data_IF_604342794577
#
_entry.id   IF_604342794577
#
_cell.length_a   1.000
_cell.length_b   1.000
_cell.length_c   1.000
_cell.angle_alpha   90.00
_cell.angle_beta   90.00
_cell.angle_gamma   90.00
#
_symmetry.space_group_name_H-M   'P 1'
#
loop_
_entity.id
_entity.type
_entity.pdbx_description
1 polymer ?
#
# COMPACT_ATOMS: atom_id res chain seq x y z
N UNK A 1 -21.39 21.68 -23.47
CA UNK A 1 -20.87 20.88 -22.37
C UNK A 1 -19.19 21.54 -22.23
N UNK A 2 -19.48 21.88 -21.02
CA UNK A 2 -17.85 22.56 -20.99
C UNK A 2 -16.91 21.28 -20.98
N UNK A 3 -15.66 21.47 -21.80
CA UNK A 3 -14.69 20.55 -21.83
C UNK A 3 -13.95 20.70 -20.18
N UNK A 4 -13.47 19.79 -19.62
CA UNK A 4 -13.31 19.85 -18.28
C UNK A 4 -11.81 20.76 -18.41
N UNK A 5 -11.52 21.88 -17.65
CA UNK A 5 -10.43 22.40 -17.61
C UNK A 5 -9.19 21.93 -17.24
N UNK A 6 -9.18 20.61 -16.58
CA UNK A 6 -8.34 20.11 -15.82
C UNK A 6 -8.43 18.25 -16.33
N UNK A 7 -7.07 17.73 -16.64
CA UNK A 7 -7.47 16.63 -16.98
C UNK A 7 -7.06 15.39 -15.21
N UNK A 8 -8.51 15.26 -14.91
CA UNK A 8 -8.53 14.28 -13.44
C UNK A 8 -8.15 13.02 -14.32
N UNK A 9 -7.10 11.88 -13.66
CA UNK A 9 -6.80 10.79 -14.25
C UNK A 9 -6.72 9.82 -13.02
N UNK A 10 -8.24 9.61 -12.78
CA UNK A 10 -8.24 8.03 -11.72
C UNK A 10 -7.90 7.20 -12.89
N UNK A 11 -7.59 5.99 -12.07
CA UNK A 11 -7.47 4.87 -12.39
C UNK A 11 -7.87 3.72 -11.09
N UNK A 12 -9.16 2.87 -11.72
CA UNK A 12 -9.98 1.79 -11.56
C UNK A 12 -9.68 0.57 -11.96
N UNK A 13 -9.30 -0.22 -11.25
CA UNK A 13 -9.58 -2.04 -11.50
C UNK A 13 -10.71 -2.58 -10.60
N UNK A 14 -11.53 -3.53 -11.38
CA UNK A 14 -12.24 -4.55 -11.10
C UNK A 14 -11.87 -5.22 -11.22
N UNK A 15 -11.60 -6.61 -10.15
CA UNK A 15 -11.06 -8.19 -10.93
C UNK A 15 -12.72 -8.66 -10.24
N UNK A 16 -13.17 -9.42 -10.98
CA UNK A 16 -14.19 -10.44 -10.88
C UNK A 16 -13.99 -11.53 -11.71
N UNK A 17 -13.57 -12.56 -10.10
CA UNK A 17 -12.91 -13.97 -10.29
C UNK A 17 -11.63 -13.64 -11.79
N UNK A 18 -10.65 -12.57 -11.70
CA UNK A 18 -9.54 -12.24 -12.54
C UNK A 18 -8.69 -13.52 -12.53
N UNK A 19 -8.46 -14.46 -13.41
CA UNK A 19 -7.65 -15.91 -13.44
C UNK A 19 -6.53 -15.85 -13.87
N UNK A 20 -5.18 -16.31 -13.14
CA UNK A 20 -4.10 -16.10 -14.31
C UNK A 20 -3.29 -17.33 -13.31
N UNK A 21 -2.21 -17.66 -14.36
CA UNK A 21 -1.20 -18.40 -14.09
C UNK A 21 0.31 -17.98 -13.97
N UNK A 22 1.12 -18.02 -12.75
CA UNK A 22 2.28 -17.71 -12.82
C UNK A 22 3.10 -18.96 -12.49
N UNK A 23 4.29 -18.40 -13.13
CA UNK A 23 5.60 -19.45 -13.06
C UNK A 23 6.37 -18.92 -12.19
N UNK A 24 7.30 -19.73 -11.56
CA UNK A 24 8.54 -18.61 -10.53
C UNK A 24 9.80 -19.03 -11.43
N UNK A 25 10.54 -18.21 -10.89
CA UNK A 25 12.08 -18.20 -12.06
C UNK A 25 12.91 -19.84 -11.39
N UNK A 26 11.91 -20.45 -10.36
CA UNK A 26 12.53 -21.87 -10.49
C UNK A 26 11.67 -23.41 -10.91
N UNK A 27 10.57 -22.40 -12.02
CA UNK A 27 9.73 -23.51 -12.68
C UNK A 27 8.44 -23.73 -12.06
N UNK A 28 8.18 -23.35 -10.66
CA UNK A 28 7.15 -24.04 -10.36
C UNK A 28 6.03 -22.84 -10.47
N UNK A 29 4.51 -23.45 -11.11
CA UNK A 29 3.25 -22.83 -11.22
C UNK A 29 2.57 -23.36 -10.10
N UNK A 30 1.55 -21.93 -9.89
CA UNK A 30 0.33 -22.05 -9.21
C UNK A 30 -0.44 -20.84 -10.42
N UNK A 31 -1.97 -21.33 -9.96
CA UNK A 31 -2.79 -20.32 -9.98
C UNK A 31 -3.18 -19.55 -9.45
N UNK A 32 -3.29 -18.47 -9.70
CA UNK A 32 -3.38 -16.68 -8.92
C UNK A 32 -5.44 -16.61 -9.00
N UNK A 33 -6.11 -16.18 -8.52
CA UNK A 33 -7.01 -15.77 -8.47
C UNK A 33 -7.24 -14.60 -8.06
N UNK A 34 -7.71 -12.99 -8.34
CA UNK A 34 -7.96 -11.94 -8.24
C UNK A 34 -9.59 -11.27 -8.04
N UNK A 35 -9.86 -10.95 -6.93
CA UNK A 35 -11.39 -10.59 -6.83
C UNK A 35 -11.07 -9.52 -5.96
N UNK A 36 -11.85 -8.31 -6.57
CA UNK A 36 -12.20 -6.89 -5.64
C UNK A 36 -11.88 -5.77 -6.47
N UNK A 37 -11.39 -4.38 -5.68
CA UNK A 37 -11.46 -2.92 -6.26
C UNK A 37 -10.18 -2.73 -6.14
N UNK A 38 -9.22 -2.34 -6.78
CA UNK A 38 -8.41 -0.99 -6.21
C UNK A 38 -8.56 0.04 -7.14
N UNK A 39 -8.62 1.21 -6.85
CA UNK A 39 -8.68 2.44 -7.43
C UNK A 39 -7.52 3.35 -6.73
N UNK A 40 -6.51 4.64 -7.73
CA UNK A 40 -6.16 5.47 -7.44
C UNK A 40 -6.55 6.81 -7.71
N UNK A 41 -7.24 7.82 -7.15
CA UNK A 41 -7.63 8.92 -7.64
C UNK A 41 -7.05 10.03 -7.08
N UNK A 42 -5.82 11.01 -8.23
CA UNK A 42 -5.42 11.76 -8.15
C UNK A 42 -5.63 13.30 -8.71
N UNK A 43 -5.28 14.28 -7.92
CA UNK A 43 -5.60 16.28 -8.24
C UNK A 43 -4.28 16.29 -8.37
N UNK A 44 -4.70 17.76 -8.99
CA UNK A 44 -3.30 18.47 -8.39
C UNK A 44 -2.60 18.24 -7.32
N UNK A 45 -3.30 18.53 -6.17
CA UNK A 45 -3.36 18.19 -4.76
C UNK A 45 -3.10 16.77 -3.62
N UNK A 46 -3.65 16.24 -4.28
CA UNK A 46 -3.74 14.53 -3.74
C UNK A 46 -3.61 14.16 -4.24
N UNK A 47 -3.11 12.56 -3.99
CA UNK A 47 -3.47 11.09 -4.54
C UNK A 47 -3.77 10.43 -3.29
N UNK A 48 -4.99 9.37 -3.72
CA UNK A 48 -5.26 8.67 -2.94
C UNK A 48 -5.70 7.29 -3.56
N UNK A 49 -5.21 6.36 -2.75
CA UNK A 49 -5.43 4.77 -2.97
C UNK A 49 -6.56 4.17 -2.22
N UNK A 50 -7.14 3.50 -2.73
CA UNK A 50 -8.18 2.33 -1.67
C UNK A 50 -8.14 1.43 -2.44
N UNK A 51 -8.09 0.29 -1.85
CA UNK A 51 -7.72 -1.03 -2.20
C UNK A 51 -8.18 -2.25 -1.28
N UNK A 52 -9.24 -2.76 -1.83
CA UNK A 52 -10.20 -4.04 -1.09
C UNK A 52 -10.00 -4.94 -2.05
N UNK A 53 -9.15 -5.92 -2.13
CA UNK A 53 -8.92 -6.66 -2.64
C UNK A 53 -8.25 -8.70 -1.69
N UNK A 54 -8.90 -9.41 -2.67
CA UNK A 54 -8.42 -10.58 -2.28
C UNK A 54 -7.98 -11.51 -3.51
N UNK A 55 -6.57 -12.13 -2.91
CA UNK A 55 -5.87 -12.82 -4.34
C UNK A 55 -5.69 -14.23 -3.60
N UNK A 56 -6.27 -15.52 -4.06
CA UNK A 56 -6.37 -16.67 -3.94
C UNK A 56 -5.69 -17.45 -4.32
N UNK A 57 -4.65 -18.14 -3.88
CA UNK A 57 -3.86 -19.27 -4.52
C UNK A 57 -4.02 -20.51 -4.57
N UNK A 58 -3.54 -21.62 -5.68
CA UNK A 58 -3.44 -22.40 -5.75
C UNK A 58 -2.34 -23.17 -6.35
N UNK A 59 -1.40 -23.82 -5.45
CA UNK A 59 -0.06 -24.35 -5.38
C UNK A 59 0.06 -25.78 -6.25
N UNK A 60 0.64 -26.18 -7.33
CA UNK A 60 0.82 -27.21 -7.94
C UNK A 60 0.66 -28.51 -7.22
N UNK A 61 0.84 -28.46 -5.66
CA UNK A 61 0.34 -29.75 -4.92
C UNK A 61 -0.73 -29.42 -4.94
N UNK A 62 -1.82 -28.43 -5.17
CA UNK A 62 -3.09 -28.96 -4.53
C UNK A 62 -3.32 -27.64 -3.27
N UNK A 63 -2.26 -27.84 -2.59
CA UNK A 63 -2.43 -26.48 -1.34
C UNK A 63 -3.15 -25.40 -1.84
N UNK A 64 -3.83 -24.84 -1.01
CA UNK A 64 -4.45 -23.46 -0.99
C UNK A 64 -3.56 -21.85 -0.12
N UNK A 65 -4.06 -20.98 -1.01
CA UNK A 65 -3.47 -19.76 0.52
C UNK A 65 -4.47 -18.62 -0.12
N UNK A 66 -4.73 -17.64 0.61
CA UNK A 66 -5.28 -16.72 0.43
C UNK A 66 -5.11 -15.13 0.92
N UNK A 67 -5.06 -14.16 0.17
CA UNK A 67 -4.49 -12.96 0.25
C UNK A 67 -5.30 -11.64 0.62
N UNK A 68 -5.70 -11.38 1.49
CA UNK A 68 -6.94 -10.41 1.87
C UNK A 68 -6.19 -9.05 1.94
N UNK A 69 -6.64 -7.95 1.26
CA UNK A 69 -6.10 -6.43 1.65
C UNK A 69 -7.16 -5.30 1.63
N UNK A 70 -7.13 -4.97 2.55
CA UNK A 70 -7.93 -3.36 2.89
C UNK A 70 -6.86 -2.30 3.34
N UNK A 71 -6.99 -1.21 2.38
CA UNK A 71 -5.74 -0.19 2.28
C UNK A 71 -6.70 0.91 1.64
N UNK A 72 -6.21 1.97 2.79
CA UNK A 72 -6.33 3.28 2.57
C UNK A 72 -5.13 4.22 2.81
N UNK A 73 -4.65 5.04 1.38
CA UNK A 73 -3.46 5.68 1.38
C UNK A 73 -3.61 6.97 0.78
N UNK A 74 -3.37 8.07 1.51
CA UNK A 74 -3.65 9.44 0.97
C UNK A 74 -2.36 10.09 0.94
N UNK A 75 -2.05 10.61 -0.27
CA UNK A 75 -0.75 11.49 -0.34
C UNK A 75 -1.42 13.02 -0.32
N UNK A 76 -0.82 13.87 0.42
CA UNK A 76 -1.02 15.63 -0.07
C UNK A 76 0.18 16.34 0.09
N UNK A 77 0.23 16.86 -1.53
CA UNK A 77 1.36 18.18 -1.36
C UNK A 77 1.23 19.22 -0.53
N UNK A 78 2.55 19.55 -0.07
CA UNK A 78 2.80 20.86 0.68
C UNK A 78 2.37 21.87 -0.41
N UNK A 79 2.82 21.62 -1.22
CA UNK A 79 2.11 22.91 -2.34
C UNK A 79 0.74 22.42 -2.91
N UNK A 80 0.14 23.12 -3.13
CA UNK A 80 -1.45 22.98 -3.48
C UNK A 80 -1.07 23.26 -5.17
N UNK A 81 -1.89 21.94 -6.22
CA UNK A 81 -1.95 22.19 -7.50
C UNK A 81 -0.40 21.65 -7.85
N UNK A 82 0.76 21.63 -7.27
CA UNK A 82 2.36 20.52 -7.37
C UNK A 82 2.38 19.48 -8.27
N UNK A 83 1.25 18.56 -7.78
CA UNK A 83 1.16 17.58 -8.34
C UNK A 83 0.82 17.14 -9.76
N UNK A 84 2.39 16.85 -10.68
CA UNK A 84 1.95 16.80 -12.28
C UNK A 84 2.13 15.36 -12.86
N UNK A 85 1.44 15.11 -13.64
CA UNK A 85 1.80 13.55 -14.48
C UNK A 85 2.91 13.81 -15.07
N UNK A 86 3.43 12.47 -14.91
CA UNK A 86 4.84 12.04 -15.21
C UNK A 86 6.07 13.10 -14.92
N UNK A 87 6.02 13.56 -13.98
CA UNK A 87 6.71 14.04 -13.08
C UNK A 87 7.28 13.66 -11.57
N UNK A 88 8.26 13.32 -11.02
CA UNK A 88 8.40 13.25 -9.87
C UNK A 88 7.36 13.58 -8.72
N UNK A 89 6.67 12.79 -8.00
CA UNK A 89 5.58 13.31 -6.81
C UNK A 89 6.96 14.51 -5.76
N UNK A 90 5.91 15.86 -5.85
CA UNK A 90 6.22 17.11 -4.51
C UNK A 90 6.29 15.92 -3.14
N UNK A 91 7.35 17.15 -2.57
CA UNK A 91 7.03 17.10 -1.20
C UNK A 91 5.86 16.96 -0.14
N UNK A 92 5.43 16.52 0.08
CA UNK A 92 4.10 16.08 1.31
C UNK A 92 3.69 15.02 1.97
N UNK A 93 2.52 15.28 2.77
CA UNK A 93 2.28 14.32 3.82
C UNK A 93 1.40 12.94 3.43
N UNK A 94 1.98 12.21 3.71
CA UNK A 94 1.17 10.51 2.92
C UNK A 94 0.88 10.04 4.67
N UNK A 95 -0.33 9.32 4.19
CA UNK A 95 -0.79 8.63 5.43
C UNK A 95 -1.47 7.42 5.31
N UNK A 96 -1.25 6.23 5.84
CA UNK A 96 -2.19 4.99 5.75
C UNK A 96 -2.82 4.51 6.53
N UNK A 97 -3.49 3.86 6.16
CA UNK A 97 -4.64 3.28 7.10
C UNK A 97 -4.95 2.00 6.93
N UNK A 98 -4.36 0.69 6.98
CA UNK A 98 -5.02 -0.54 6.28
C UNK A 98 -4.47 -1.58 6.64
N UNK A 99 -4.94 -2.69 6.50
CA UNK A 99 -4.66 -3.95 6.73
C UNK A 99 -4.42 -5.39 5.80
N UNK A 100 -3.51 -6.37 5.74
CA UNK A 100 -3.42 -7.13 4.90
C UNK A 100 -3.62 -8.23 5.77
N UNK A 101 -4.12 -10.03 5.17
CA UNK A 101 -3.83 -11.08 5.92
C UNK A 101 -4.00 -11.92 5.12
N UNK A 102 -2.81 -13.07 5.49
CA UNK A 102 -2.57 -14.30 4.48
C UNK A 102 -2.94 -15.57 5.70
N UNK A 103 -3.65 -16.27 4.80
CA UNK A 103 -3.86 -17.61 4.81
C UNK A 103 -3.56 -18.88 4.62
N UNK A 104 -2.69 -19.65 5.09
CA UNK A 104 -2.35 -20.71 4.18
C UNK A 104 -2.77 -22.25 5.43
N UNK A 105 -3.86 -22.72 4.68
CA UNK A 105 -3.90 -23.98 5.79
C UNK A 105 -4.92 -23.11 7.02
N UNK A 106 -4.23 -24.18 8.02
CA UNK A 106 -4.44 -23.69 9.66
C UNK A 106 -3.60 -22.62 9.95
N UNK A 107 -2.59 -21.68 9.34
CA UNK A 107 -1.72 -20.78 9.29
C UNK A 107 -2.05 -19.28 9.00
N UNK A 108 -3.02 -18.35 9.63
CA UNK A 108 -2.84 -17.02 9.41
C UNK A 108 -1.71 -15.93 10.21
N UNK A 109 -1.70 -15.18 8.72
CA UNK A 109 -0.82 -13.98 10.06
C UNK A 109 -1.96 -12.27 9.03
N UNK A 110 -1.61 -11.60 10.34
CA UNK A 110 -2.10 -10.15 9.61
C UNK A 110 -0.92 -9.21 9.72
N UNK A 111 -1.08 -8.60 9.00
CA UNK A 111 -0.40 -6.54 9.17
C UNK A 111 -1.33 -5.85 9.39
N UNK A 112 -2.04 -5.03 10.19
CA UNK A 112 -1.93 -3.63 10.37
C UNK A 112 -1.38 -2.43 10.58
N UNK A 113 -1.35 -1.94 9.67
CA UNK A 113 -0.57 -0.58 9.17
C UNK A 113 -1.76 0.70 9.80
N UNK A 114 -1.25 1.89 10.49
CA UNK A 114 -1.50 3.36 10.93
C UNK A 114 -0.08 4.17 11.06
N UNK A 115 -1.01 5.62 10.22
CA UNK A 115 0.45 6.54 10.64
C UNK A 115 -0.67 7.45 11.30
N UNK A 116 -0.40 7.52 12.68
CA UNK A 116 -1.04 8.44 13.59
C UNK A 116 -0.15 9.95 13.29
N UNK A 117 0.98 9.95 13.22
CA UNK A 117 1.70 11.19 12.73
C UNK A 117 1.66 10.71 10.91
N UNK A 118 1.38 11.94 10.06
CA UNK A 118 1.66 11.56 8.46
C UNK A 118 2.89 11.63 8.38
N UNK A 119 2.99 10.88 7.55
CA UNK A 119 4.51 10.48 6.87
C UNK A 119 5.60 11.85 6.40
N UNK A 120 5.87 12.84 6.05
CA UNK A 120 5.99 13.86 5.60
C UNK A 120 7.37 13.76 4.71
N UNK A 121 6.94 12.99 3.26
CA UNK A 121 8.06 12.70 2.12
C UNK A 121 8.76 14.16 1.61
N UNK A 122 9.83 14.42 1.92
CA UNK A 122 10.81 15.27 1.20
C UNK A 122 11.31 15.05 -0.12
N UNK A 123 10.60 15.69 -1.00
CA UNK A 123 11.57 15.72 -2.29
C UNK A 123 12.86 15.45 -2.69
N UNK A 124 13.87 16.83 -1.59
CA UNK A 124 14.99 17.19 -1.70
C UNK A 124 15.81 16.24 -0.95
N UNK A 125 15.15 15.34 0.12
CA UNK A 125 15.81 14.38 0.98
C UNK A 125 17.13 13.08 -0.15
N UNK A 126 17.89 13.01 -0.24
CA UNK A 126 18.79 12.06 -0.77
C UNK A 126 19.27 10.86 -0.06
N UNK A 127 18.70 10.68 0.76
CA UNK A 127 19.10 9.48 2.11
C UNK A 127 17.51 8.84 1.74
N UNK A 128 17.70 7.37 1.34
CA UNK A 128 16.16 6.81 1.47
C UNK A 128 15.95 6.00 2.78
N UNK A 129 14.83 5.68 3.63
CA UNK A 129 13.51 6.33 2.76
C UNK A 129 13.37 7.99 2.91
N UNK A 130 12.86 8.29 2.07
CA UNK A 130 13.22 10.03 1.59
C UNK A 130 11.80 10.64 2.79
N UNK A 131 11.59 9.92 3.63
CA UNK A 131 10.89 10.95 4.79
C UNK A 131 11.68 11.45 5.69
N UNK A 132 11.06 12.70 5.95
CA UNK A 132 11.82 13.48 6.80
C UNK A 132 11.81 13.60 8.17
N UNK A 133 10.09 13.65 8.52
CA UNK A 133 9.27 12.98 9.86
C UNK A 133 8.07 12.57 9.85
N UNK A 134 7.43 12.22 10.66
CA UNK A 134 6.12 11.58 10.78
C UNK A 134 6.32 9.75 11.55
N UNK A 135 5.17 9.31 12.22
CA UNK A 135 5.38 7.99 12.83
C UNK A 135 4.56 7.16 11.97
N UNK A 136 4.72 5.80 11.76
CA UNK A 136 4.37 4.59 11.40
C UNK A 136 4.44 3.66 12.28
N UNK A 137 3.29 3.21 12.65
CA UNK A 137 2.75 1.68 13.44
C UNK A 137 2.54 1.05 12.56
N UNK A 138 2.66 -0.71 12.63
CA UNK A 138 2.37 -1.45 12.08
C UNK A 138 2.11 -2.67 13.23
N UNK A 139 1.13 -3.24 13.32
CA UNK A 139 0.92 -4.79 14.33
C UNK A 139 1.06 -5.60 13.02
N UNK A 140 1.69 -6.43 13.46
CA UNK A 140 1.87 -8.04 13.06
C UNK A 140 1.33 -8.84 13.58
N UNK A 141 0.24 -10.07 13.43
CA UNK A 141 -0.09 -10.97 14.44
C UNK A 141 -0.26 -12.38 13.64
N UNK A 142 0.31 -13.52 14.55
CA UNK A 142 0.06 -14.49 13.97
C UNK A 142 -0.77 -15.77 14.63
N UNK A 143 -1.31 -16.12 14.67
CA UNK A 143 -2.31 -16.63 15.47
C UNK A 143 -2.79 -15.70 16.91
N UNK A 144 -2.71 -16.25 17.95
CA UNK A 144 -3.01 -15.30 19.05
C UNK A 144 -2.02 -14.37 18.97
N UNK A 145 -0.38 -14.34 18.90
CA UNK A 145 0.53 -13.89 19.24
C UNK A 145 0.44 -12.62 18.48
N UNK A 146 1.22 -10.85 19.22
CA UNK A 146 0.92 -9.70 18.50
C UNK A 146 2.00 -9.31 18.45
N UNK A 147 2.47 -8.43 17.70
CA UNK A 147 4.12 -7.42 17.91
C UNK A 147 3.45 -6.03 17.02
N UNK A 148 4.02 -4.93 18.20
CA UNK A 148 3.59 -3.20 17.23
C UNK A 148 4.93 -3.60 17.16
N UNK A 149 5.39 -2.96 16.14
CA UNK A 149 6.29 -1.95 15.32
C UNK A 149 6.42 -0.79 15.31
N UNK A 150 6.64 0.28 16.14
CA UNK A 150 6.93 1.77 15.61
C UNK A 150 7.87 2.39 15.24
N UNK A 151 7.87 3.06 13.91
CA UNK A 151 8.82 3.33 12.49
C UNK A 151 8.59 4.97 13.13
N UNK A 152 9.57 6.29 13.00
CA UNK A 152 9.42 7.29 13.89
C UNK A 152 10.69 8.05 13.12
N UNK A 153 10.31 8.66 11.72
CA UNK A 153 11.36 9.37 11.13
C UNK A 153 11.71 10.56 11.86
N UNK A 154 12.86 11.49 11.99
CA UNK A 154 12.93 12.49 12.80
C UNK A 154 14.34 13.34 12.21
N UNK A 155 14.59 13.34 10.77
CA UNK A 155 15.77 13.63 9.96
C UNK A 155 15.45 13.17 8.35
N UNK A 156 15.83 13.37 7.33
CA UNK A 156 15.94 12.85 6.00
C UNK A 156 16.84 11.08 6.38
N UNK A 157 15.87 10.26 5.52
CA UNK A 157 16.38 8.42 5.95
C UNK A 157 16.51 8.41 6.87
N UNK A 158 16.69 9.50 8.67
CA UNK A 158 16.38 8.81 9.80
C UNK A 158 15.94 8.65 10.47
N UNK A 159 15.81 7.31 11.08
CA UNK A 159 14.49 7.12 11.77
C UNK A 159 15.15 6.03 12.57
N UNK A 160 13.76 5.86 14.25
CA UNK A 160 14.09 4.69 15.25
C UNK A 160 13.15 3.67 14.77
N UNK A 161 13.53 2.48 15.37
CA UNK A 161 12.68 1.26 15.62
C UNK A 161 12.27 0.69 17.16
N UNK A 162 11.07 0.74 17.36
CA UNK A 162 10.77 0.05 18.38
C UNK A 162 9.76 -1.17 18.56
N UNK A 163 9.78 -2.16 18.87
CA UNK A 163 9.11 -3.19 19.43
C UNK A 163 8.35 -3.61 20.45
N UNK A 164 7.01 -3.92 20.54
CA UNK A 164 6.68 -4.32 21.78
C UNK A 164 5.55 -5.38 21.77
#
# INVERSE_FOLDING_TARGET
>A
DPTPAITDRAFRTRSNAFTRTVTSATGTTRSVVENGVRSVVGTPDQIQLTDTMQTDYTYATGATASHARKWLATFVADQAGSIQMGSPVPSGNWTVSGSSTWTSGTNSYSLAVTTSDPLHYNASCTVEPRFDSGKLTAVVTKGTASTTVTIQFTACGQYTVTRS
#
